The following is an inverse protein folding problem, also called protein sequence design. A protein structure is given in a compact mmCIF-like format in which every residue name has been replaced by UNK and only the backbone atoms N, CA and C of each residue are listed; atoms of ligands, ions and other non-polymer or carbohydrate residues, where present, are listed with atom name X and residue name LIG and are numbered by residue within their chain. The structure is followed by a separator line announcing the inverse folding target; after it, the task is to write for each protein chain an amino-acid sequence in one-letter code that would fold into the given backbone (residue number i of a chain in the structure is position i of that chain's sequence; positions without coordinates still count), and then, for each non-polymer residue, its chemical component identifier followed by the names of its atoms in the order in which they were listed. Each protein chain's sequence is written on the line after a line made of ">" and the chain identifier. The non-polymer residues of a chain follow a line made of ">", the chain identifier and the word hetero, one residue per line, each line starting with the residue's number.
data_IF_429537797242
#
_entry.id   IF_429537797242
#
_cell.length_a   1.000
_cell.length_b   1.000
_cell.length_c   1.000
_cell.angle_alpha   90.00
_cell.angle_beta   90.00
_cell.angle_gamma   90.00
#
_symmetry.space_group_name_H-M   'P 1'
#
loop_
_entity.id
_entity.type
_entity.pdbx_description
1 polymer ?
#
# COMPACT_ATOMS: atom_id res chain seq x y z
N UNK A 1 -11.37 -24.39 -12.91
CA UNK A 1 -12.99 -24.68 -11.82
C UNK A 1 -13.32 -23.54 -11.81
N UNK A 2 -13.25 -22.39 -12.32
CA UNK A 2 -13.46 -21.23 -11.97
C UNK A 2 -14.43 -20.89 -13.11
N UNK A 3 -14.25 -21.40 -14.33
CA UNK A 3 -15.69 -20.98 -14.86
C UNK A 3 -16.42 -22.38 -15.06
N UNK A 4 -15.98 -23.29 -14.22
CA UNK A 4 -17.13 -24.72 -14.44
C UNK A 4 -18.63 -24.34 -14.13
N UNK A 5 -19.51 -24.65 -15.04
CA UNK A 5 -21.27 -24.23 -14.61
C UNK A 5 -21.98 -24.97 -12.85
N UNK A 6 -20.90 -26.05 -12.72
CA UNK A 6 -21.42 -26.71 -11.41
C UNK A 6 -20.59 -26.03 -10.30
N UNK A 7 -19.27 -26.30 -10.89
CA UNK A 7 -18.33 -26.06 -9.48
C UNK A 7 -17.88 -24.53 -9.01
N UNK A 8 -18.00 -23.67 -10.09
CA UNK A 8 -17.20 -22.17 -10.58
C UNK A 8 -17.89 -21.11 -9.84
N UNK A 9 -17.40 -19.79 -9.84
CA UNK A 9 -17.38 -18.52 -9.53
C UNK A 9 -18.85 -18.45 -10.64
N UNK A 10 -19.85 -17.34 -10.34
CA UNK A 10 -21.17 -17.15 -11.17
C UNK A 10 -20.53 -15.88 -11.49
N UNK A 11 -20.96 -14.91 -12.84
CA UNK A 11 -20.76 -13.22 -13.17
C UNK A 11 -20.54 -12.31 -12.03
N UNK A 12 -22.13 -13.01 -10.99
CA UNK A 12 -22.47 -12.22 -10.22
C UNK A 12 -21.42 -12.22 -8.73
N UNK A 13 -21.19 -13.33 -8.70
CA UNK A 13 -20.28 -13.73 -7.29
C UNK A 13 -18.79 -12.83 -7.68
N UNK A 14 -18.10 -12.93 -9.29
CA UNK A 14 -16.99 -12.16 -9.18
C UNK A 14 -17.15 -10.88 -9.61
N UNK A 15 -17.98 -10.22 -10.08
CA UNK A 15 -18.32 -8.69 -9.86
C UNK A 15 -18.79 -8.15 -8.28
N UNK A 16 -18.75 -9.13 -7.64
CA UNK A 16 -19.03 -8.73 -5.88
C UNK A 16 -17.44 -8.82 -5.75
N UNK A 17 -16.34 -9.33 -6.32
CA UNK A 17 -15.12 -9.28 -5.57
C UNK A 17 -14.49 -7.62 -6.95
N UNK A 18 -13.83 -6.72 -6.02
CA UNK A 18 -13.24 -5.39 -6.42
C UNK A 18 -11.93 -5.61 -7.43
N UNK A 19 -12.49 -5.23 -8.54
CA UNK A 19 -11.65 -4.82 -10.00
C UNK A 19 -10.36 -5.28 -9.84
N UNK A 20 -9.60 -4.60 -8.86
CA UNK A 20 -8.36 -4.33 -8.92
C UNK A 20 -7.67 -5.56 -8.31
N UNK A 21 -8.06 -6.16 -7.04
CA UNK A 21 -7.91 -7.18 -6.75
C UNK A 21 -7.86 -8.67 -7.70
N UNK A 22 -8.91 -8.54 -8.07
CA UNK A 22 -9.46 -10.01 -9.07
C UNK A 22 -8.25 -9.24 -9.98
N UNK A 23 -7.94 -8.80 -10.64
CA UNK A 23 -7.26 -8.47 -11.68
C UNK A 23 -5.67 -8.86 -11.49
N UNK A 24 -5.78 -9.46 -10.36
CA UNK A 24 -3.72 -9.17 -10.06
C UNK A 24 -3.36 -10.28 -10.16
N UNK A 25 -3.99 -11.66 -10.63
CA UNK A 25 -4.09 -13.09 -10.36
C UNK A 25 -3.67 -13.63 -11.92
N UNK A 26 -3.85 -13.10 -13.19
CA UNK A 26 -3.68 -13.72 -14.13
C UNK A 26 -1.94 -13.62 -15.08
N UNK A 27 -1.79 -14.69 -15.40
CA UNK A 27 -0.41 -14.52 -16.17
C UNK A 27 -0.70 -15.36 -17.34
N UNK A 28 -0.16 -14.63 -18.33
CA UNK A 28 -0.09 -14.98 -19.87
C UNK A 28 -1.53 -15.68 -20.16
N UNK A 29 -2.67 -15.11 -20.20
CA UNK A 29 -4.35 -14.84 -20.09
C UNK A 29 -4.85 -16.30 -19.31
N UNK A 30 -4.01 -17.04 -18.30
CA UNK A 30 -4.42 -17.66 -17.19
C UNK A 30 -4.36 -17.21 -16.13
N UNK A 31 -5.55 -17.35 -15.60
CA UNK A 31 -5.14 -16.85 -14.01
C UNK A 31 -5.11 -17.84 -13.00
N UNK A 32 -3.52 -17.79 -12.63
CA UNK A 32 -3.66 -18.78 -11.51
C UNK A 32 -3.85 -18.66 -10.20
N UNK A 33 -4.33 -17.25 -9.85
CA UNK A 33 -4.58 -17.54 -8.27
C UNK A 33 -5.95 -16.62 -7.90
N UNK A 34 -6.25 -16.68 -6.87
CA UNK A 34 -7.79 -15.64 -6.32
C UNK A 34 -6.56 -15.38 -5.26
N UNK A 35 -7.62 -13.85 -5.30
CA UNK A 35 -7.54 -13.19 -3.78
C UNK A 35 -7.04 -13.23 -2.54
N UNK A 36 -6.53 -13.90 -1.42
CA UNK A 36 -6.66 -14.45 -0.08
C UNK A 36 -6.85 -13.47 1.12
N UNK A 37 -5.84 -12.24 0.72
CA UNK A 37 -5.84 -11.49 1.96
C UNK A 37 -5.94 -9.74 0.80
N UNK A 38 -6.01 -8.62 1.39
CA UNK A 38 -5.56 -7.28 0.94
C UNK A 38 -5.78 -6.23 2.02
N UNK A 39 -4.26 -6.04 1.99
CA UNK A 39 -4.15 -4.61 2.56
C UNK A 39 -3.92 -3.26 1.74
N UNK A 40 -3.44 -2.07 2.43
CA UNK A 40 -3.41 -1.22 1.56
C UNK A 40 -2.11 -0.23 2.71
N UNK A 41 -1.52 0.39 1.90
CA UNK A 41 -0.50 1.50 2.24
C UNK A 41 -1.13 2.83 2.60
N UNK A 42 -1.15 3.71 4.16
CA UNK A 42 -1.81 4.64 4.00
C UNK A 42 -0.86 5.65 5.17
N UNK A 43 -1.45 6.97 4.60
CA UNK A 43 -0.72 7.99 5.43
C UNK A 43 -1.74 7.83 6.77
N UNK A 44 -1.19 8.20 8.12
CA UNK A 44 -2.15 7.93 8.50
C UNK A 44 -1.92 9.88 9.48
N UNK A 45 -2.81 10.06 10.00
CA UNK A 45 -3.05 11.49 9.77
C UNK A 45 -4.00 12.02 11.37
N UNK A 46 -3.09 12.83 11.83
CA UNK A 46 -3.65 13.07 13.06
C UNK A 46 -4.98 14.47 12.99
N UNK A 47 -6.11 14.06 12.97
CA UNK A 47 -6.74 15.31 12.42
C UNK A 47 -6.98 16.56 13.70
N UNK A 48 -6.40 15.46 15.09
CA UNK A 48 -7.16 17.19 16.08
C UNK A 48 -5.79 18.30 16.10
N UNK A 49 -4.69 17.52 15.83
CA UNK A 49 -3.78 18.32 15.53
C UNK A 49 -3.75 19.44 14.51
N UNK A 50 -4.17 18.94 13.46
CA UNK A 50 -4.45 19.76 12.44
C UNK A 50 -5.24 20.76 12.36
N UNK A 51 -6.16 20.34 13.27
CA UNK A 51 -7.33 21.25 13.67
C UNK A 51 -6.48 22.44 14.32
N UNK A 52 -5.76 22.32 15.49
CA UNK A 52 -5.20 22.98 15.94
C UNK A 52 -4.15 24.27 14.94
N UNK A 53 -3.56 23.45 14.42
CA UNK A 53 -2.68 24.08 12.81
C UNK A 53 -3.31 24.67 11.96
N UNK A 54 -4.70 24.77 12.54
CA UNK A 54 -5.77 25.75 11.36
C UNK A 54 -6.12 25.14 10.22
N UNK A 55 -6.15 23.90 10.14
CA UNK A 55 -7.09 23.06 8.72
C UNK A 55 -8.14 22.21 9.09
N UNK A 56 -9.36 22.46 8.34
CA UNK A 56 -10.43 21.77 9.05
C UNK A 56 -10.06 20.68 7.29
N UNK A 57 -9.53 20.35 6.78
CA UNK A 57 -9.79 19.51 5.81
C UNK A 57 -8.29 18.80 5.34
N UNK A 58 -8.27 17.40 5.23
CA UNK A 58 -7.09 16.73 5.09
C UNK A 58 -6.22 17.07 3.58
N UNK A 59 -5.33 16.84 3.75
CA UNK A 59 -4.16 17.29 2.47
C UNK A 59 -5.17 16.02 1.00
N UNK A 60 -5.61 17.03 0.02
CA UNK A 60 -5.94 15.92 -1.25
C UNK A 60 -5.19 15.98 -2.31
N UNK A 61 -4.27 17.37 -2.25
CA UNK A 61 -2.77 17.23 -3.25
C UNK A 61 -1.35 17.29 -2.29
N UNK A 62 -0.32 17.02 -3.19
CA UNK A 62 1.04 17.17 -3.24
C UNK A 62 0.97 18.32 -1.90
N UNK A 63 0.62 19.38 -2.78
CA UNK A 63 0.83 21.18 -2.13
C UNK A 63 0.12 21.34 -0.77
N UNK A 64 -0.88 20.47 -0.80
CA UNK A 64 -1.32 20.68 0.66
C UNK A 64 -0.88 19.88 1.56
N UNK A 65 -0.74 18.82 1.17
CA UNK A 65 0.19 18.06 2.18
C UNK A 65 1.66 18.45 2.58
N UNK A 66 2.58 19.39 1.75
CA UNK A 66 3.28 19.87 2.11
C UNK A 66 3.16 21.31 3.17
N UNK A 67 1.85 21.94 2.97
CA UNK A 67 1.68 22.89 3.49
C UNK A 67 0.99 22.75 5.13
N UNK A 68 0.69 21.55 5.28
CA UNK A 68 0.13 20.89 6.35
C UNK A 68 1.29 20.54 7.13
N UNK A 69 2.50 19.33 6.43
CA UNK A 69 3.49 18.85 6.87
C UNK A 69 4.22 19.97 7.44
N UNK A 70 4.68 21.20 6.83
CA UNK A 70 5.52 22.14 6.98
C UNK A 70 5.15 23.05 8.30
N UNK A 71 3.89 23.21 8.41
CA UNK A 71 3.21 24.14 9.60
C UNK A 71 3.04 23.36 10.78
N UNK A 72 3.29 21.98 10.55
CA UNK A 72 3.23 21.27 11.83
C UNK A 72 5.43 21.20 12.03
N UNK A 73 5.83 21.30 11.63
CA UNK A 73 7.18 21.54 11.84
C UNK A 73 7.20 23.65 12.23
N UNK A 74 6.58 24.00 12.20
CA UNK A 74 6.27 25.55 11.77
C UNK A 74 5.99 25.82 13.33
N UNK A 75 5.05 25.04 13.97
CA UNK A 75 4.38 24.86 15.36
C UNK A 75 5.67 24.59 16.29
N UNK A 76 6.03 23.90 15.96
CA UNK A 76 7.99 23.57 16.77
C UNK A 76 8.90 24.50 17.38
N UNK A 77 9.04 24.95 15.98
CA UNK A 77 10.13 25.97 15.96
C UNK A 77 9.72 27.48 16.64
N UNK A 78 8.45 27.75 17.09
CA UNK A 78 7.78 28.71 17.99
C UNK A 78 8.46 28.71 19.19
N UNK A 79 9.07 27.99 20.04
CA UNK A 79 9.04 27.80 21.49
C UNK A 79 10.57 28.12 21.17
N UNK A 80 10.91 27.72 22.71
CA UNK A 80 12.79 27.72 23.00
C UNK A 80 12.97 26.81 23.05
N UNK A 81 12.40 25.74 23.27
CA UNK A 81 13.47 24.26 23.21
C UNK A 81 14.02 23.79 21.62
N UNK A 82 14.92 23.90 21.00
CA UNK A 82 15.46 23.84 20.64
C UNK A 82 15.96 22.00 20.01
N UNK A 83 15.63 21.28 20.86
CA UNK A 83 15.92 19.84 20.49
C UNK A 83 14.46 19.28 19.97
N UNK A 84 13.32 19.86 19.68
CA UNK A 84 12.07 19.63 19.13
C UNK A 84 11.92 19.94 17.80
N UNK A 85 12.88 21.05 17.31
CA UNK A 85 13.05 22.42 16.05
C UNK A 85 13.18 20.97 14.97
N UNK A 86 13.23 19.37 15.02
CA UNK A 86 13.20 18.60 13.99
C UNK A 86 12.03 17.95 13.80
N UNK A 87 10.92 17.97 14.70
CA UNK A 87 9.65 17.67 15.19
C UNK A 87 8.28 18.11 14.28
N UNK A 88 6.96 17.66 13.82
CA UNK A 88 6.44 17.63 12.99
C UNK A 88 6.55 17.57 11.47
N UNK A 89 5.77 17.40 10.93
CA UNK A 89 5.67 16.99 9.54
C UNK A 89 5.28 15.43 9.59
N UNK A 90 6.50 14.49 8.45
CA UNK A 90 5.83 13.28 8.10
C UNK A 90 7.11 12.84 8.16
N UNK A 91 7.18 11.52 8.99
CA UNK A 91 8.50 10.34 9.42
C UNK A 91 8.54 9.97 8.16
N UNK A 92 9.58 10.30 7.32
CA UNK A 92 10.55 9.78 6.47
C UNK A 92 10.05 8.26 6.35
N UNK A 93 9.10 7.60 5.50
CA UNK A 93 9.35 5.99 5.51
C UNK A 93 9.60 5.19 4.16
N UNK A 94 10.69 4.57 4.00
CA UNK A 94 11.36 4.10 2.39
C UNK A 94 10.90 2.47 2.41
N UNK A 95 9.68 2.28 3.11
CA UNK A 95 9.14 0.87 3.01
C UNK A 95 8.71 0.78 0.83
N UNK A 96 9.08 -0.21 0.41
CA UNK A 96 8.73 -0.72 -0.93
C UNK A 96 7.43 0.19 -0.99
N UNK A 97 5.83 0.04 -0.30
CA UNK A 97 4.82 0.05 -1.10
C UNK A 97 4.46 1.83 -0.39
N UNK A 98 5.60 2.46 0.61
CA UNK A 98 5.27 3.67 0.63
C UNK A 98 5.77 4.78 -0.56
N UNK A 99 6.88 4.27 -1.05
CA UNK A 99 7.50 4.63 -1.78
C UNK A 99 6.87 4.77 -3.23
N UNK A 100 6.34 3.44 -3.52
CA UNK A 100 5.44 3.11 -4.89
C UNK A 100 4.33 3.84 -4.96
N UNK A 101 3.52 3.94 -3.57
CA UNK A 101 2.23 5.10 -3.37
C UNK A 101 2.74 6.59 -4.13
N UNK A 102 3.93 6.78 -3.32
CA UNK A 102 4.38 8.52 -3.41
C UNK A 102 4.59 8.44 -5.30
N UNK A 103 5.12 7.43 -6.09
CA UNK A 103 5.67 7.28 -7.57
C UNK A 103 4.17 7.42 -7.83
N UNK A 104 3.37 6.27 -7.76
CA UNK A 104 2.42 6.59 -8.24
C UNK A 104 1.62 8.05 -8.34
N UNK A 105 1.48 8.43 -7.04
CA UNK A 105 0.63 9.73 -7.02
C UNK A 105 1.25 11.12 -7.54
N UNK A 106 2.52 10.81 -8.01
CA UNK A 106 3.43 11.36 -9.04
C UNK A 106 3.01 11.27 -10.12
N UNK A 107 2.12 10.59 -11.05
CA UNK A 107 1.72 9.90 -12.21
C UNK A 107 2.94 9.04 -12.77
N UNK A 108 3.89 8.85 -11.75
CA UNK A 108 4.90 7.87 -12.17
C UNK A 108 4.69 6.44 -11.83
N UNK A 109 5.74 5.55 -11.57
CA UNK A 109 5.55 4.04 -11.11
C UNK A 109 6.68 3.45 -11.56
N UNK A 110 6.55 1.94 -11.25
CA UNK A 110 8.03 1.61 -11.87
C UNK A 110 8.28 0.11 -13.33
N UNK A 111 6.55 0.08 -13.48
CA UNK A 111 6.11 -0.51 -15.11
C UNK A 111 5.99 0.40 -16.29
N UNK A 112 6.81 0.08 -17.20
CA UNK A 112 5.86 1.24 -18.47
C UNK A 112 5.29 0.04 -19.75
N UNK A 113 4.68 0.72 -19.89
CA UNK A 113 3.47 -0.12 -21.05
C UNK A 113 3.55 1.00 -22.13
N UNK A 114 3.92 0.34 -23.17
CA UNK A 114 3.53 1.23 -24.88
C UNK A 114 4.65 2.87 -24.83
N UNK A 115 5.16 3.15 -23.38
CA UNK A 115 5.35 4.51 -23.31
C UNK A 115 7.18 5.48 -23.52
N UNK A 116 7.83 3.85 -23.81
CA UNK A 116 8.96 3.75 -24.70
C UNK A 116 9.50 2.87 -25.91
N UNK A 117 10.03 3.18 -26.72
CA UNK A 117 11.09 2.41 -27.78
C UNK A 117 12.04 1.40 -27.41
N UNK A 118 12.40 2.18 -26.15
CA UNK A 118 13.80 1.42 -25.61
C UNK A 118 13.60 0.42 -24.78
N UNK A 119 12.53 0.57 -24.06
CA UNK A 119 12.43 -0.44 -22.77
C UNK A 119 11.28 -1.09 -23.12
N UNK A 120 10.77 -2.28 -22.79
CA UNK A 120 10.00 -3.85 -23.23
C UNK A 120 9.03 -3.39 -22.84
N UNK A 121 8.07 -3.37 -23.01
CA UNK A 121 6.22 -3.44 -22.17
C UNK A 121 6.33 -4.86 -21.12
N UNK A 122 6.07 -3.90 -19.88
CA UNK A 122 5.97 -4.75 -19.17
C UNK A 122 7.74 -5.05 -17.97
N UNK A 123 8.74 -4.48 -18.53
CA UNK A 123 9.82 -4.58 -18.23
C UNK A 123 10.26 -3.01 -16.74
N UNK A 124 10.93 -3.16 -15.67
CA UNK A 124 10.90 -2.29 -14.38
C UNK A 124 11.59 -1.60 -15.14
N UNK A 125 11.22 -0.05 -14.67
CA UNK A 125 12.52 1.13 -14.69
C UNK A 125 11.54 1.97 -13.84
N UNK A 126 12.76 2.68 -13.30
CA UNK A 126 13.03 3.73 -12.25
C UNK A 126 13.04 4.64 -12.73
N UNK A 127 14.22 5.41 -13.44
CA UNK A 127 14.51 6.78 -13.93
C UNK A 127 13.48 7.07 -14.93
N UNK A 128 12.35 7.20 -14.89
CA UNK A 128 11.59 8.21 -15.50
C UNK A 128 11.02 9.90 -15.33
N UNK A 129 10.57 10.62 -15.59
CA UNK A 129 10.61 11.75 -14.92
C UNK A 129 9.30 12.26 -13.81
N UNK A 130 8.27 11.34 -14.00
CA UNK A 130 7.22 11.03 -12.99
C UNK A 130 8.28 10.95 -11.51
N UNK A 131 8.81 9.71 -11.54
CA UNK A 131 9.60 9.19 -10.45
C UNK A 131 10.61 10.37 -9.81
N UNK A 132 11.50 11.04 -10.60
CA UNK A 132 12.15 11.87 -10.30
C UNK A 132 11.45 12.78 -9.90
N UNK A 133 10.48 13.66 -10.65
CA UNK A 133 9.37 14.67 -9.34
C UNK A 133 8.84 14.08 -7.93
N UNK A 134 8.87 12.98 -7.86
CA UNK A 134 8.16 12.24 -6.70
C UNK A 134 9.32 12.32 -5.40
N UNK A 135 10.53 11.72 -5.84
CA UNK A 135 11.24 11.98 -4.92
C UNK A 135 12.29 13.45 -4.95
N UNK A 136 12.24 14.22 -6.00
CA UNK A 136 12.20 15.51 -5.48
C UNK A 136 11.54 16.18 -4.64
N UNK A 137 10.38 16.09 -4.79
CA UNK A 137 9.24 16.66 -3.88
C UNK A 137 9.23 16.42 -2.39
N UNK A 138 9.74 14.94 -1.94
CA UNK A 138 9.85 14.37 -0.88
C UNK A 138 11.45 14.09 0.40
N UNK A 139 11.90 14.37 -0.87
CA UNK A 139 13.25 15.24 -0.47
C UNK A 139 12.95 16.62 -0.18
N UNK A 140 12.56 17.35 -1.29
CA UNK A 140 12.10 18.81 -0.49
C UNK A 140 11.61 18.84 0.78
N UNK A 141 10.51 18.39 0.82
CA UNK A 141 10.08 18.34 2.49
C UNK A 141 11.00 18.20 3.54
N UNK A 142 12.05 17.16 2.88
CA UNK A 142 12.58 16.79 4.04
C UNK A 142 14.16 17.93 4.26
N UNK A 143 14.79 19.25 2.87
CA UNK A 143 15.46 19.97 3.13
C UNK A 143 14.75 20.83 3.61
N UNK A 144 13.43 21.09 3.84
CA UNK A 144 12.82 22.21 4.23
C UNK A 144 12.21 21.94 6.09
N UNK A 145 12.49 20.81 5.91
CA UNK A 145 12.02 20.28 7.48
C UNK A 145 11.23 19.97 7.51
N UNK A 146 10.17 19.79 6.72
CA UNK A 146 8.86 18.75 7.15
C UNK A 146 8.71 17.94 6.76
N UNK A 147 10.15 17.29 6.48
CA UNK A 147 9.65 15.26 7.34
C UNK A 147 11.12 14.98 7.70
N UNK A 148 11.42 14.47 8.29
CA UNK A 148 12.33 13.63 9.20
C UNK A 148 12.51 12.39 9.23
N UNK A 149 13.75 11.81 9.57
CA UNK A 149 14.01 10.25 9.48
C UNK A 149 13.94 10.00 11.23
N UNK A 150 13.14 9.13 11.50
CA UNK A 150 13.11 8.65 12.96
C UNK A 150 14.12 7.91 13.56
N UNK A 151 15.14 7.88 14.48
CA UNK A 151 15.30 7.02 15.45
C UNK A 151 15.15 6.36 15.93
N UNK A 152 13.85 6.48 16.35
CA UNK A 152 12.52 5.30 16.99
C UNK A 152 11.98 4.11 16.01
N UNK A 153 12.45 3.22 16.42
CA UNK A 153 12.27 1.65 15.81
C UNK A 153 10.70 1.68 15.49
N UNK A 154 9.63 2.90 16.30
CA UNK A 154 8.02 2.69 16.02
C UNK A 154 7.72 4.27 15.56
N UNK A 155 7.55 4.42 14.52
CA UNK A 155 6.66 5.73 14.36
C UNK A 155 5.20 6.28 14.65
N UNK A 156 4.57 4.63 15.37
CA UNK A 156 3.51 5.03 16.41
C UNK A 156 3.69 5.89 17.80
N UNK A 157 4.85 5.74 18.60
CA UNK A 157 5.38 6.55 19.71
C UNK A 157 5.13 8.33 19.46
N UNK A 158 6.08 8.60 18.13
CA UNK A 158 6.31 9.75 17.41
C UNK A 158 5.28 10.42 17.32
N UNK A 159 4.17 9.83 16.63
CA UNK A 159 3.03 10.11 16.04
C UNK A 159 1.41 10.22 17.22
N UNK A 160 1.64 9.41 18.23
CA UNK A 160 1.02 9.98 19.70
C UNK A 160 1.59 10.75 20.63
N UNK A 161 2.66 11.47 20.16
CA UNK A 161 2.92 12.41 21.05
C UNK A 161 3.34 13.94 20.12
N UNK A 162 2.62 13.71 19.34
CA UNK A 162 2.30 14.66 18.06
C UNK A 162 3.71 15.51 17.61
N UNK A 163 5.03 14.26 18.04
CA UNK A 163 5.88 14.58 16.67
C UNK A 163 6.00 14.35 15.54
N UNK A 164 5.15 13.81 15.01
CA UNK A 164 4.40 14.18 13.54
C UNK A 164 3.18 14.06 13.14
N UNK A 165 2.64 14.71 12.39
CA UNK A 165 1.37 15.35 11.69
C UNK A 165 1.06 13.93 10.95
N UNK A 166 2.33 13.19 9.92
CA UNK A 166 1.86 12.46 9.66
C UNK A 166 2.85 11.69 9.72
N UNK A 167 2.23 10.00 9.83
CA UNK A 167 3.28 8.69 9.59
C UNK A 167 2.82 7.51 8.70
N UNK A 168 3.27 6.84 8.13
CA UNK A 168 2.86 6.12 7.02
C UNK A 168 2.90 4.34 7.81
N UNK A 169 1.90 3.72 7.56
CA UNK A 169 1.73 2.34 8.08
C UNK A 169 0.51 1.75 6.98
N UNK A 170 0.69 0.37 7.07
CA UNK A 170 -0.23 -0.54 6.39
C UNK A 170 -1.74 -0.58 7.03
N UNK A 171 -2.60 -1.08 6.71
CA UNK A 171 -4.22 -0.87 7.60
C UNK A 171 -3.93 -1.84 8.05
N UNK A 172 -3.54 -3.19 7.92
CA UNK A 172 -3.43 -3.94 9.36
C UNK A 172 -2.76 -3.28 10.52
N UNK A 173 -1.96 -2.64 10.45
CA UNK A 173 -1.02 -1.64 11.82
C UNK A 173 -1.92 -0.36 12.09
N UNK A 174 -3.37 -0.56 12.10
CA UNK A 174 -4.64 0.69 12.61
C UNK A 174 -4.54 0.26 13.76
N UNK A 175 -4.94 -0.95 14.40
CA UNK A 175 -5.08 -1.33 15.39
C UNK A 175 -3.97 -1.13 16.87
N UNK A 176 -2.42 -1.13 15.92
CA UNK A 176 -1.30 -0.94 16.76
C UNK A 176 -1.03 0.68 17.36
N UNK A 177 -2.05 1.43 16.23
CA UNK A 177 -1.48 2.85 16.75
C UNK A 177 -2.71 3.12 17.94
N UNK A 178 -3.70 2.83 17.24
CA UNK A 178 -5.14 2.36 18.60
C UNK A 178 -4.38 2.36 20.08
N UNK A 179 -3.69 1.40 20.17
CA UNK A 179 -3.03 0.59 21.05
C UNK A 179 -2.18 1.55 21.76
N UNK A 180 -1.13 1.98 20.60
CA UNK A 180 -0.33 3.19 21.57
C UNK A 180 -0.92 4.39 21.78
N UNK A 181 -1.95 5.03 21.24
CA UNK A 181 -2.46 6.58 21.91
C UNK A 181 -3.08 5.95 23.06
N UNK A 182 -3.70 4.97 23.37
CA UNK A 182 -4.41 4.36 24.75
C UNK A 182 -3.28 4.35 25.44
N UNK A 183 -2.35 3.85 25.34
CA UNK A 183 -1.40 3.58 26.19
C UNK A 183 -0.64 4.80 26.76
N UNK A 184 -0.28 5.86 26.14
CA UNK A 184 0.61 7.26 26.13
C UNK A 184 -1.36 8.30 26.49
N UNK A 185 -1.99 7.71 26.51
CA UNK A 185 -2.99 8.81 27.35
C UNK A 185 -3.24 9.99 26.21
N UNK A 186 -3.57 9.79 24.93
CA UNK A 186 -3.64 10.64 23.40
C UNK A 186 -4.94 10.51 23.10
N UNK A 187 -6.10 11.31 23.16
CA UNK A 187 -7.38 10.84 22.90
C UNK A 187 -7.43 11.59 21.10
N UNK A 188 -6.42 12.00 20.65
CA UNK A 188 -6.55 12.52 19.09
C UNK A 188 -6.97 11.91 18.26
N UNK A 189 -8.51 12.32 18.07
CA UNK A 189 -9.00 11.90 16.65
C UNK A 189 -7.92 11.70 15.30
N UNK A 190 -8.02 10.81 14.37
CA UNK A 190 -7.02 10.44 13.37
C UNK A 190 -7.84 9.20 12.64
N UNK A 191 -7.25 9.47 11.35
CA UNK A 191 -7.75 8.70 10.44
C UNK A 191 -6.54 8.71 9.49
N UNK A 192 -7.22 7.72 8.21
CA UNK A 192 -5.97 7.49 7.24
C UNK A 192 -6.46 7.87 5.43
N UNK A 193 -5.42 8.06 5.37
CA UNK A 193 -5.47 9.11 4.10
C UNK A 193 -4.50 8.11 2.88
N UNK A 194 -5.08 8.15 1.53
CA UNK A 194 -4.29 7.82 0.28
C UNK A 194 -3.35 8.56 0.14
N UNK A 195 -2.58 8.42 -1.01
CA UNK A 195 -1.11 9.19 -0.68
C UNK A 195 -1.55 10.38 -1.91
N UNK A 196 -1.56 11.89 -1.54
CA UNK A 196 -1.94 12.98 -1.97
C UNK A 196 -0.96 13.09 -2.72
N UNK A 197 -1.63 13.19 -3.93
CA UNK A 197 -0.34 13.82 -5.62
C UNK A 197 -0.69 14.99 -6.25
N UNK A 198 -0.57 15.15 -7.50
CA UNK A 198 -0.68 15.84 -8.46
C UNK A 198 -2.53 16.09 -8.90
N UNK A 199 -2.77 14.97 -8.97
CA UNK A 199 -4.19 15.44 -9.43
C UNK A 199 -5.10 14.23 -8.71
N UNK A 200 -4.36 14.11 -7.27
CA UNK A 200 -5.64 13.45 -6.42
C UNK A 200 -4.62 12.44 -5.79
N UNK A 201 -5.52 12.01 -5.08
CA UNK A 201 -4.99 10.56 -4.19
C UNK A 201 -4.80 9.73 -5.06
N UNK A 202 -3.75 8.76 -4.07
CA UNK A 202 -3.37 7.22 -4.59
C UNK A 202 -3.60 6.05 -3.75
N UNK A 203 -4.32 5.12 -4.07
CA UNK A 203 -4.09 3.93 -2.58
C UNK A 203 -3.45 3.12 -3.55
N UNK A 204 -2.55 2.01 -2.52
CA UNK A 204 -1.77 0.92 -3.09
C UNK A 204 -2.70 0.12 -2.41
N UNK A 205 -2.83 -1.25 -3.03
CA UNK A 205 -3.13 -2.31 -2.00
C UNK A 205 -1.80 -3.46 -3.04
N UNK A 206 -1.96 -4.45 -1.77
CA UNK A 206 -1.23 -5.57 -2.18
C UNK A 206 -1.42 -6.59 -1.08
N UNK A 207 -0.64 -7.85 -1.57
CA UNK A 207 -1.87 -8.85 -0.62
C UNK A 207 -1.40 -10.13 -1.04
N UNK A 208 -1.61 -11.81 -0.59
CA UNK A 208 -1.28 -12.74 -1.16
C UNK A 208 -2.50 -13.40 -1.45
N UNK A 209 -1.87 -14.11 -2.56
CA UNK A 209 -3.14 -15.30 -3.18
C UNK A 209 -3.75 -16.44 -2.74
N UNK A 210 -4.73 -17.32 -2.90
CA UNK A 210 -4.73 -18.30 -2.98
C UNK A 210 -3.88 -19.21 -4.55
N UNK A 211 -3.21 -19.95 -4.43
CA UNK A 211 -3.10 -20.84 -5.74
C UNK A 211 -3.30 -22.14 -5.24
N UNK A 212 -3.57 -23.26 -6.57
CA UNK A 212 -3.86 -24.39 -6.22
C UNK A 212 -3.02 -24.89 -7.30
N UNK A 213 -1.78 -25.98 -6.46
CA UNK A 213 -1.06 -26.51 -6.58
C UNK A 213 -1.21 -27.64 -8.10
N UNK A 214 -0.59 -28.16 -9.15
CA UNK A 214 -1.15 -29.20 -9.66
C UNK A 214 -0.75 -30.04 -9.23
N UNK A 215 -1.77 -30.85 -9.11
CA UNK A 215 -1.41 -32.33 -8.51
C UNK A 215 -0.38 -33.30 -9.20
N UNK A 216 0.47 -33.51 -9.22
CA UNK A 216 1.31 -34.81 -9.92
C UNK A 216 0.36 -35.91 -10.13
N UNK A 217 0.08 -35.63 -11.38
CA UNK A 217 -1.15 -37.09 -11.94
C UNK A 217 -0.04 -38.94 -11.47
N UNK A 218 -0.64 -39.34 -10.41
CA UNK A 218 -0.70 -40.57 -9.92
C UNK A 218 -0.78 -41.08 -11.43
N UNK A 219 0.47 -42.03 -12.12
CA UNK A 219 0.75 -42.68 -13.52
C UNK A 219 0.06 -43.17 -14.03
N UNK A 220 -1.10 -43.90 -13.49
CA UNK A 220 -1.90 -44.89 -13.48
C UNK A 220 -3.46 -43.96 -13.54
N UNK A 221 -4.25 -43.21 -13.25
CA UNK A 221 -5.15 -42.36 -13.25
C UNK A 221 -5.71 -41.27 -13.76
N UNK A 222 -5.17 -40.97 -15.01
CA UNK A 222 -6.36 -40.24 -15.63
C UNK A 222 -7.73 -40.42 -15.65
N UNK A 223 -8.32 -40.41 -15.23
CA UNK A 223 -9.73 -40.36 -14.77
C UNK A 223 -10.28 -38.95 -13.75
N UNK A 224 -11.36 -38.64 -13.96
CA UNK A 224 -12.32 -37.44 -13.26
C UNK A 224 -12.94 -38.03 -12.38
N UNK A 225 -12.32 -39.34 -12.04
CA UNK A 225 -12.60 -40.08 -10.71
C UNK A 225 -11.54 -40.06 -9.48
N UNK A 226 -10.01 -39.57 -10.04
CA UNK A 226 -8.82 -40.12 -9.19
C UNK A 226 -9.09 -39.21 -8.41
N UNK A 227 -8.24 -39.74 -6.75
CA UNK A 227 -8.08 -39.04 -5.40
C UNK A 227 -7.35 -37.62 -6.13
N UNK A 228 -6.56 -37.43 -7.09
CA UNK A 228 -5.84 -36.02 -7.20
C UNK A 228 -6.93 -35.10 -8.04
N UNK A 229 -7.95 -35.63 -8.66
CA UNK A 229 -9.06 -34.54 -9.23
C UNK A 229 -9.50 -34.47 -8.04
N UNK A 230 -9.65 -35.11 -7.28
CA UNK A 230 -10.67 -34.89 -5.55
C UNK A 230 -10.27 -34.06 -4.83
N UNK A 231 -9.13 -34.03 -4.77
CA UNK A 231 -8.10 -33.23 -4.00
C UNK A 231 -8.27 -31.91 -4.40
N UNK A 232 -7.82 -31.50 -5.62
CA UNK A 232 -8.41 -30.13 -6.80
C UNK A 232 -9.71 -29.34 -6.64
N UNK A 233 -10.21 -30.34 -6.87
CA UNK A 233 -12.01 -30.15 -6.55
C UNK A 233 -12.04 -29.63 -5.03
N UNK A 234 -11.66 -30.28 -4.15
CA UNK A 234 -11.85 -30.41 -2.85
C UNK A 234 -11.10 -28.95 -2.09
N UNK A 235 -9.65 -28.77 -2.74
CA UNK A 235 -8.93 -27.34 -2.48
C UNK A 235 -9.94 -26.06 -3.10
N UNK A 236 -10.24 -26.18 -4.27
CA UNK A 236 -11.27 -25.50 -4.82
C UNK A 236 -12.41 -24.81 -4.49
N UNK A 237 -13.05 -25.41 -3.89
CA UNK A 237 -14.17 -25.63 -2.96
C UNK A 237 -14.07 -24.83 -1.42
N UNK A 238 -13.11 -25.22 -0.92
CA UNK A 238 -12.55 -24.26 -0.43
C UNK A 238 -12.10 -23.16 0.35
N UNK A 239 -10.94 -22.76 -1.51
CA UNK A 239 -10.91 -21.30 -1.73
C UNK A 239 -12.39 -20.51 -2.09
N UNK A 240 -13.23 -21.34 -2.88
CA UNK A 240 -14.48 -20.56 -2.80
C UNK A 240 -15.04 -20.13 -1.98
N UNK A 241 -15.55 -21.71 -0.28
CA UNK A 241 -15.69 -21.23 0.96
C UNK A 241 -15.22 -19.91 1.57
N UNK A 242 -13.83 -19.93 1.34
CA UNK A 242 -13.26 -19.00 2.20
C UNK A 242 -13.23 -17.42 1.61
N UNK A 243 -13.74 -17.03 0.12
CA UNK A 243 -13.89 -16.14 -0.80
C UNK A 243 -15.66 -16.00 -0.69
N UNK A 244 -16.52 -16.87 0.51
CA UNK A 244 -17.78 -16.50 0.36
C UNK A 244 -18.00 -15.15 1.38
N UNK A 245 -19.31 -14.38 1.36
CA UNK A 245 -19.25 -13.34 2.14
C UNK A 245 -19.24 -13.28 3.29
N UNK A 246 -20.22 -14.31 3.81
CA UNK A 246 -19.67 -14.86 5.36
C UNK A 246 -18.43 -14.85 6.28
N UNK A 247 -17.54 -15.84 5.32
CA UNK A 247 -16.31 -16.27 6.06
C UNK A 247 -15.16 -14.86 5.61
N UNK A 248 -15.74 -14.13 4.35
CA UNK A 248 -15.09 -12.54 4.30
C UNK A 248 -15.33 -11.16 5.16
N UNK A 249 -16.53 -11.65 5.85
CA UNK A 249 -16.93 -11.11 7.44
C UNK A 249 -16.35 -10.99 8.49
N UNK A 250 -16.09 -12.40 8.91
CA UNK A 250 -15.30 -13.41 10.21
C UNK A 250 -13.86 -13.00 9.87
N UNK A 251 -13.41 -13.01 8.38
CA UNK A 251 -12.06 -12.79 8.10
C UNK A 251 -11.34 -11.41 8.01
N UNK A 252 -12.45 -10.41 8.13
CA UNK A 252 -12.55 -8.81 8.28
C UNK A 252 -12.26 -8.40 10.01
N UNK A 253 -12.77 -9.13 10.59
CA UNK A 253 -13.39 -8.80 11.82
C UNK A 253 -11.61 -9.70 12.74
N UNK A 254 -11.74 -10.69 11.95
CA UNK A 254 -9.84 -11.57 13.04
C UNK A 254 -9.13 -10.35 12.27
N UNK A 255 -9.14 -9.33 11.08
CA UNK A 255 -7.40 -9.38 10.68
C UNK A 255 -7.18 -8.01 10.48
N UNK A 256 -7.99 -7.09 10.22
CA UNK A 256 -8.50 -5.85 10.24
C UNK A 256 -7.72 -5.51 8.66
N UNK A 257 -7.87 -6.35 7.39
CA UNK A 257 -8.18 -6.46 6.18
C UNK A 257 -9.03 -6.07 5.71
N UNK A 258 -8.81 -5.13 4.31
CA UNK A 258 -9.79 -4.68 3.26
C UNK A 258 -10.80 -6.23 3.41
N UNK A 259 -11.84 -6.13 2.51
CA UNK A 259 -12.64 -7.26 2.57
C UNK A 259 -12.24 -7.55 1.08
N UNK A 260 -12.59 -8.71 0.40
CA UNK A 260 -12.22 -9.38 -0.80
C UNK A 260 -13.89 -9.31 -1.63
N UNK A 261 -15.38 -9.02 -0.69
CA UNK A 261 -16.59 -9.32 -1.42
C UNK A 261 -17.12 -7.96 -0.99
N UNK A 262 -17.54 -7.06 -1.76
CA UNK A 262 -18.60 -6.14 -1.40
C UNK A 262 -19.79 -6.68 -0.52
N UNK A 263 -20.17 -7.69 -0.81
CA UNK A 263 -21.08 -7.84 0.06
C UNK A 263 -21.12 -8.38 1.40
N UNK A 264 -19.61 -8.90 1.53
CA UNK A 264 -19.31 -9.08 3.06
C UNK A 264 -19.38 -7.51 4.33
N UNK A 265 -19.75 -6.47 3.69
CA UNK A 265 -19.70 -5.41 4.42
C UNK A 265 -21.29 -5.21 4.98
N UNK A 266 -22.28 -5.96 4.44
CA UNK A 266 -23.79 -6.03 4.98
C UNK A 266 -23.74 -7.17 6.42
N UNK A 267 -22.86 -7.99 6.51
CA UNK A 267 -22.62 -8.73 7.98
C UNK A 267 -21.54 -7.90 8.93
N UNK A 268 -21.26 -6.85 8.67
CA UNK A 268 -19.88 -5.83 8.86
C UNK A 268 -20.26 -4.32 9.80
N UNK A 269 -21.51 -4.47 10.18
CA UNK A 269 -22.41 -3.39 10.60
C UNK A 269 -21.57 -2.59 11.93
N UNK A 270 -21.86 -3.71 12.98
CA UNK A 270 -20.85 -3.54 14.46
C UNK A 270 -19.74 -3.46 13.95
N UNK A 271 -18.98 -4.11 13.28
CA UNK A 271 -17.46 -3.60 12.75
C UNK A 271 -17.08 -2.50 12.67
N UNK A 272 -17.80 -1.88 11.21
CA UNK A 272 -17.64 -0.64 11.23
C UNK A 272 -17.65 0.48 12.09
N UNK A 273 -18.57 0.31 12.79
CA UNK A 273 -19.43 1.47 13.94
C UNK A 273 -18.05 1.51 14.84
N UNK A 274 -17.17 0.43 15.21
CA UNK A 274 -16.36 0.56 16.75
C UNK A 274 -15.02 0.62 15.67
N UNK A 275 -14.30 0.44 14.01
CA UNK A 275 -13.67 1.07 13.14
C UNK A 275 -13.81 2.22 12.05
N UNK A 276 -13.98 3.44 12.57
CA UNK A 276 -14.30 4.33 12.02
C UNK A 276 -13.02 4.32 10.69
N UNK A 277 -11.58 4.36 10.98
CA UNK A 277 -10.51 4.34 10.16
C UNK A 277 -10.42 3.31 9.09
N UNK A 278 -10.82 1.96 9.68
CA UNK A 278 -10.95 1.28 8.85
C UNK A 278 -12.48 1.37 7.65
N UNK A 279 -13.14 1.58 8.20
CA UNK A 279 -14.87 1.90 7.71
C UNK A 279 -14.30 3.07 6.42
N UNK A 280 -13.16 4.10 6.78
CA UNK A 280 -12.87 4.96 5.56
C UNK A 280 -11.85 4.70 4.71
N UNK A 281 -11.13 3.78 5.27
CA UNK A 281 -10.33 2.85 4.31
C UNK A 281 -11.02 1.99 3.19
N UNK A 282 -11.96 1.58 3.20
CA UNK A 282 -12.87 0.59 2.85
C UNK A 282 -13.47 1.73 1.46
N UNK A 283 -13.90 2.97 1.93
CA UNK A 283 -14.30 3.85 1.07
C UNK A 283 -13.37 4.30 -0.18
N UNK A 284 -12.14 3.96 -0.15
CA UNK A 284 -11.13 4.28 -0.94
C UNK A 284 -10.89 2.71 -2.46
N UNK A 285 -11.26 1.64 -1.85
CA UNK A 285 -11.76 0.65 -2.84
C UNK A 285 -11.55 0.83 -4.28
N UNK A 286 -12.56 1.47 -4.25
CA UNK A 286 -12.78 1.48 -5.74
C UNK A 286 -11.51 2.36 -6.66
N UNK A 287 -10.80 3.26 -6.02
CA UNK A 287 -9.75 4.33 -6.51
C UNK A 287 -8.67 3.67 -6.02
N UNK A 288 -8.37 2.00 -5.74
CA UNK A 288 -7.15 1.46 -4.98
C UNK A 288 -6.62 0.88 -6.73
N UNK A 289 -5.24 1.11 -6.21
CA UNK A 289 -4.16 0.30 -7.64
C UNK A 289 -3.48 -0.57 -6.99
N UNK A 290 -3.27 -1.94 -7.87
CA UNK A 290 -2.14 -2.68 -7.49
C UNK A 290 -0.90 -2.82 -7.32
N UNK A 291 -0.28 -3.40 -6.65
CA UNK A 291 1.40 -3.23 -6.56
C UNK A 291 1.60 -4.28 -7.87
N UNK A 292 2.51 -3.90 -8.30
CA UNK A 292 3.19 -4.58 -9.74
C UNK A 292 3.15 -6.04 -9.17
N UNK A 293 2.40 -6.84 -10.78
CA UNK A 293 2.36 -8.38 -10.40
C UNK A 293 3.45 -8.81 -11.18
N UNK A 294 4.65 -7.93 -11.75
CA UNK A 294 5.95 -8.73 -12.39
C UNK A 294 6.46 -9.63 -10.86
N UNK A 295 6.80 -10.68 -11.62
CA UNK A 295 7.89 -11.48 -10.98
C UNK A 295 9.45 -11.10 -10.33
N UNK A 296 9.77 -9.98 -11.46
CA UNK A 296 10.70 -9.13 -11.25
C UNK A 296 10.78 -8.58 -10.03
N UNK A 297 9.49 -7.65 -9.58
CA UNK A 297 8.96 -6.77 -8.61
C UNK A 297 9.36 -7.41 -7.75
N UNK A 298 8.74 -8.40 -7.04
CA UNK A 298 9.52 -9.19 -5.57
C UNK A 298 11.14 -8.58 -5.05
N UNK A 299 11.75 -8.82 -6.43
CA UNK A 299 13.25 -7.91 -5.78
C UNK A 299 13.23 -6.67 -6.05
N UNK A 300 12.95 -6.29 -7.65
CA UNK A 300 13.24 -4.41 -7.69
C UNK A 300 12.36 -3.57 -6.35
N UNK A 301 11.68 -3.98 -5.87
CA UNK A 301 10.89 -3.03 -4.37
C UNK A 301 11.52 -3.02 -3.86
N UNK A 302 13.17 -4.22 -3.55
CA UNK A 302 13.93 -4.00 -2.41
C UNK A 302 14.58 -2.84 -2.98
N UNK A 303 15.06 -2.72 -4.07
CA UNK A 303 15.98 -1.56 -4.93
C UNK A 303 15.40 -0.23 -5.04
N UNK A 304 13.99 -0.28 -5.21
CA UNK A 304 13.52 1.35 -4.36
C UNK A 304 13.27 1.61 -3.60
N UNK A 305 13.16 0.93 -2.38
CA UNK A 305 13.18 0.92 -0.85
C UNK A 305 15.02 1.31 -0.48
N UNK A 306 15.78 1.08 -0.75
CA UNK A 306 17.32 1.04 -0.41
C UNK A 306 17.74 2.36 -1.36
N UNK A 307 17.45 2.53 -2.57
CA UNK A 307 17.85 3.84 -3.35
C UNK A 307 17.19 4.98 -2.39
N UNK A 308 15.51 5.32 -2.03
CA UNK A 308 15.21 5.86 -1.44
C UNK A 308 15.64 6.23 0.03
N UNK A 309 16.14 5.05 0.32
CA UNK A 309 16.75 5.06 1.63
C UNK A 309 18.00 5.80 1.57
N UNK A 310 18.71 5.72 0.29
CA UNK A 310 20.30 6.04 0.39
C UNK A 310 19.62 7.44 0.28
N UNK A 311 19.04 8.40 -0.45
CA UNK A 311 18.88 9.81 -0.58
C UNK A 311 18.83 10.12 0.67
N UNK A 312 17.86 9.86 1.50
CA UNK A 312 17.60 10.60 2.91
C UNK A 312 18.96 10.62 3.94
N UNK A 313 18.93 9.14 3.98
CA UNK A 313 20.08 8.79 4.90
C UNK A 313 21.81 9.30 4.53
N UNK A 314 21.95 9.88 3.04
CA UNK A 314 23.27 10.30 2.79
C UNK A 314 22.70 11.81 2.51
N UNK A 315 21.61 12.43 3.02
CA UNK A 315 21.09 13.77 2.81
C UNK A 315 21.71 14.42 1.13
N UNK A 316 21.36 13.54 0.20
CA UNK A 316 21.93 13.25 -1.27
C UNK A 316 21.17 15.04 -1.58
N UNK A 317 22.11 15.35 -2.31
CA UNK A 317 21.79 16.82 -3.15
C UNK A 317 20.37 16.33 -4.00
N UNK A 318 19.07 17.05 -4.33
CA UNK A 318 18.37 17.15 -5.18
C UNK A 318 18.35 16.59 -6.48
N UNK A 319 19.56 17.52 -7.08
CA UNK A 319 20.32 17.50 -7.99
C UNK A 319 20.67 15.88 -8.42
N UNK A 320 21.10 15.18 -7.86
CA UNK A 320 21.80 13.94 -7.47
C UNK A 320 20.83 12.78 -7.91
N UNK A 321 19.39 12.78 -7.41
CA UNK A 321 18.39 12.06 -7.67
C UNK A 321 18.26 11.27 -9.28
N UNK A 322 18.54 12.05 -9.96
CA UNK A 322 18.49 10.98 -11.41
C UNK A 322 19.49 9.97 -11.20
N UNK A 323 20.65 10.56 -11.05
CA UNK A 323 21.71 9.80 -10.62
C UNK A 323 22.00 8.38 -9.94
N UNK A 324 20.84 8.37 -8.56
CA UNK A 324 20.24 7.23 -7.70
C UNK A 324 19.43 6.48 -8.71
N UNK A 325 18.63 7.26 -9.93
CA UNK A 325 17.34 6.54 -10.61
C UNK A 325 18.16 5.25 -11.18
N UNK A 326 18.95 6.27 -11.78
CA UNK A 326 19.60 5.34 -12.95
C UNK A 326 20.51 4.08 -12.44
N UNK A 327 21.23 4.21 -11.45
CA UNK A 327 21.91 3.45 -10.51
C UNK A 327 20.62 2.24 -10.18
N UNK A 328 19.45 2.85 -9.60
CA UNK A 328 18.34 1.70 -9.45
C UNK A 328 18.23 0.50 -10.39
N UNK A 329 17.75 1.50 -11.84
CA UNK A 329 17.59 0.38 -13.06
C UNK A 329 19.10 -0.13 -13.64
N UNK A 330 19.79 0.11 -13.45
CA UNK A 330 21.37 -1.12 -13.88
C UNK A 330 21.30 -2.19 -12.84
N UNK A 331 20.99 -1.61 -11.15
CA UNK A 331 20.44 -3.01 -10.24
C UNK A 331 19.34 -3.99 -10.77
N UNK A 332 18.79 -3.36 -10.87
CA UNK A 332 17.18 -4.06 -11.79
C UNK A 332 17.48 -5.12 -12.62
N UNK A 333 18.43 -4.32 -13.50
CA UNK A 333 18.60 -5.09 -14.67
C UNK A 333 19.88 -6.15 -14.50
N UNK A 334 20.57 -6.26 -13.51
CA UNK A 334 21.71 -7.10 -13.21
C UNK A 334 21.14 -8.19 -12.30
N UNK A 335 20.12 -8.05 -11.81
CA UNK A 335 19.41 -8.84 -10.78
C UNK A 335 18.06 -10.18 -11.42
N UNK A 336 17.88 -9.09 -12.77
CA UNK A 336 17.09 -9.65 -13.23
C UNK A 336 17.51 -10.74 -14.46
N UNK A 337 18.77 -10.50 -15.15
CA UNK A 337 19.75 -11.48 -15.85
C UNK A 337 20.30 -12.64 -14.95
N UNK A 338 20.17 -12.85 -13.37
CA UNK A 338 20.30 -14.25 -13.14
C UNK A 338 19.67 -15.28 -12.58
#
# INVERSE_FOLDING_TARGET
>A
YLYDPAWGLTANEIADIPATFWTQDPVNGQRLGAPAQRSARFLFYNQTWARELGFSAPPATADEFRQQACAANAYYRQDANKQNDGYGGWIVNTQPDTMLSWLLAFGGGVVMVGQSPTIKDGEIHFATPANQSALEFLKGLYDEHCAWISTEPNPYESFARRSALFVTGDLAEAPRLTQTLARLNNSDEWTLLPFPGLNGAVLVTSGPSYTLLQSTPEKQFAAQHSLAAQHSLAAWLFVRWLLSAENQAKWVEATGLLPLRFSALDSLGEYRAGHPQWNNAVGYIPEAQASPQLAAWRMAQYVLADGAGFIFRTNLAVEKIPSVLDEMDATVEEISNK
#
